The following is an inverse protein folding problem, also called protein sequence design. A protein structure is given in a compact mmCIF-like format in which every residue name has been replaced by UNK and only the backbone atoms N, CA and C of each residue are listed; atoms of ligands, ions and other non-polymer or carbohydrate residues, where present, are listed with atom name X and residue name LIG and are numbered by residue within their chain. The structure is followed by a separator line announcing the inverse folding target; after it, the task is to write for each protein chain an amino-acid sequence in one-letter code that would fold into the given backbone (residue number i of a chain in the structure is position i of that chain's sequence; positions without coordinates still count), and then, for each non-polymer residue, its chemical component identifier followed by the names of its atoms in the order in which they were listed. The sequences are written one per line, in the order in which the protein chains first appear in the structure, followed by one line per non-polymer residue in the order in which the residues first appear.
data_IF_906721503962
#
_entry.id   IF_906721503962
#
_cell.length_a   1.000
_cell.length_b   1.000
_cell.length_c   1.000
_cell.angle_alpha   90.00
_cell.angle_beta   90.00
_cell.angle_gamma   90.00
#
_symmetry.space_group_name_H-M   'P 1'
#
loop_
_entity.id
_entity.type
_entity.pdbx_description
1 polymer ?
#
# COMPACT_ATOMS: atom_id res chain seq x y z
N UNK A 1 -13.56 -27.50 33.36
CA UNK A 1 -14.27 -28.11 32.35
C UNK A 1 -14.69 -29.46 32.62
N UNK A 2 -15.62 -29.99 32.45
CA UNK A 2 -16.80 -31.02 32.40
C UNK A 2 -16.27 -31.77 31.50
N UNK A 3 -16.03 -33.33 31.52
CA UNK A 3 -15.81 -34.21 30.65
C UNK A 3 -17.38 -34.68 30.09
N UNK A 4 -17.47 -34.19 29.01
CA UNK A 4 -18.78 -34.45 28.46
C UNK A 4 -18.92 -36.40 28.29
N UNK A 5 -18.02 -36.78 28.27
CA UNK A 5 -17.85 -38.59 28.17
C UNK A 5 -18.12 -38.67 29.20
N UNK A 6 -18.13 -38.28 30.66
CA UNK A 6 -18.58 -38.97 32.00
C UNK A 6 -19.21 -37.70 32.37
N UNK A 7 -20.64 -37.57 32.27
CA UNK A 7 -21.70 -36.54 32.48
C UNK A 7 -22.13 -35.92 33.97
N UNK A 8 -21.35 -37.42 34.61
CA UNK A 8 -21.62 -37.60 36.82
C UNK A 8 -20.29 -36.91 37.28
N UNK A 9 -19.37 -36.96 35.91
CA UNK A 9 -17.76 -36.20 36.75
C UNK A 9 -17.66 -34.93 36.90
N UNK A 10 -16.85 -34.62 38.54
CA UNK A 10 -17.08 -33.22 38.81
C UNK A 10 -16.49 -32.66 37.87
N UNK A 11 -16.39 -31.11 37.88
CA UNK A 11 -15.73 -29.98 37.05
C UNK A 11 -14.69 -30.23 37.25
N UNK A 12 -13.79 -29.74 36.38
CA UNK A 12 -12.05 -30.02 37.10
C UNK A 12 -11.34 -28.34 36.35
N UNK A 13 -10.59 -28.06 37.09
CA UNK A 13 -10.04 -26.72 36.72
C UNK A 13 -8.70 -27.28 35.97
N UNK A 14 -9.21 -26.65 34.75
CA UNK A 14 -7.94 -27.28 33.58
C UNK A 14 -6.89 -25.80 33.40
N UNK A 15 -6.63 -25.05 33.43
CA UNK A 15 -5.70 -24.02 33.83
C UNK A 15 -4.68 -24.44 34.96
N UNK A 16 -3.84 -24.07 34.75
CA UNK A 16 -2.42 -25.00 35.66
C UNK A 16 -2.08 -23.72 36.43
N UNK A 17 -1.88 -23.65 37.84
CA UNK A 17 -1.32 -22.41 38.66
C UNK A 17 -0.06 -22.04 37.64
N UNK A 18 -0.34 -20.48 37.84
CA UNK A 18 1.79 -19.79 37.09
C UNK A 18 0.91 -18.81 36.16
N UNK A 19 1.56 -18.41 35.43
CA UNK A 19 1.39 -17.10 33.98
C UNK A 19 1.01 -17.65 33.22
N UNK A 20 0.79 -16.81 32.20
CA UNK A 20 0.55 -17.19 30.74
C UNK A 20 1.96 -16.66 30.32
N UNK A 21 2.24 -17.08 29.55
CA UNK A 21 3.59 -17.01 28.36
C UNK A 21 2.96 -16.90 26.79
N UNK A 22 2.82 -15.22 26.55
CA UNK A 22 2.80 -15.53 24.86
C UNK A 22 3.73 -14.88 24.07
N UNK A 23 4.54 -15.60 23.12
CA UNK A 23 5.88 -15.50 22.36
C UNK A 23 4.76 -15.03 20.64
N UNK A 24 5.52 -13.81 20.52
CA UNK A 24 5.44 -13.60 18.77
C UNK A 24 6.84 -13.51 18.87
N UNK A 25 7.04 -13.96 17.17
CA UNK A 25 8.24 -13.64 16.64
C UNK A 25 7.72 -13.37 14.66
N UNK A 26 8.45 -12.78 14.64
CA UNK A 26 8.23 -11.58 13.32
C UNK A 26 9.81 -11.89 12.40
N UNK A 27 9.73 -12.81 11.28
CA UNK A 27 10.75 -12.70 9.79
C UNK A 27 10.41 -11.50 9.40
N UNK A 28 11.68 -10.79 8.76
CA UNK A 28 11.36 -10.45 7.88
C UNK A 28 12.63 -10.91 6.39
N UNK A 29 12.54 -11.14 5.30
CA UNK A 29 13.47 -11.45 4.85
C UNK A 29 13.10 -10.80 3.04
N UNK A 30 13.90 -9.39 2.38
CA UNK A 30 13.67 -8.56 1.63
C UNK A 30 15.20 -8.58 0.81
N UNK A 31 14.67 -7.99 -0.40
CA UNK A 31 16.11 -7.57 -1.14
C UNK A 31 15.19 -6.80 -2.12
N UNK A 32 15.96 -5.19 -2.27
CA UNK A 32 15.73 -4.38 -3.06
C UNK A 32 16.50 -4.49 -3.99
N UNK A 33 16.38 -4.43 -5.31
CA UNK A 33 17.23 -4.22 -6.71
C UNK A 33 16.95 -2.89 -7.47
N UNK A 34 18.12 -2.13 -7.49
CA UNK A 34 17.79 -0.88 -8.54
C UNK A 34 18.96 -0.58 -9.39
N UNK A 35 18.55 -0.09 -11.11
CA UNK A 35 19.51 -0.36 -11.95
C UNK A 35 18.68 1.29 -12.54
N UNK A 36 20.22 1.93 -12.39
CA UNK A 36 19.56 3.44 -13.13
C UNK A 36 20.57 3.84 -13.98
N UNK A 37 20.34 4.68 -15.50
CA UNK A 37 21.17 5.30 -16.33
C UNK A 37 20.30 6.97 -16.38
N UNK A 38 21.28 7.52 -16.84
CA UNK A 38 21.19 9.08 -16.74
C UNK A 38 22.23 9.75 -17.78
N UNK A 39 21.46 10.45 -18.80
CA UNK A 39 21.87 11.27 -19.65
C UNK A 39 22.06 12.65 -20.13
N UNK A 40 22.59 13.50 -19.69
CA UNK A 40 22.41 14.09 -19.77
C UNK A 40 23.62 15.15 -21.13
N UNK A 41 22.98 16.17 -21.34
CA UNK A 41 23.32 16.98 -23.27
C UNK A 41 23.25 18.49 -22.86
N UNK A 42 24.03 19.24 -23.48
CA UNK A 42 23.82 20.19 -24.15
C UNK A 42 24.24 20.46 -25.33
N UNK A 43 23.68 21.26 -26.16
CA UNK A 43 23.93 21.32 -27.92
C UNK A 43 23.54 22.67 -28.29
N UNK A 44 24.78 23.19 -28.61
CA UNK A 44 24.28 24.67 -29.42
C UNK A 44 23.81 25.63 -28.52
N UNK A 45 24.43 25.61 -27.30
CA UNK A 45 24.08 26.54 -25.74
C UNK A 45 22.57 26.94 -25.82
N UNK A 46 21.89 26.13 -26.56
CA UNK A 46 20.45 26.67 -26.43
C UNK A 46 19.68 25.39 -25.71
N UNK A 47 19.81 24.27 -25.66
CA UNK A 47 18.95 22.90 -25.99
C UNK A 47 20.14 22.48 -25.12
N UNK A 48 19.36 21.90 -23.39
CA UNK A 48 19.63 21.02 -22.35
C UNK A 48 18.29 19.94 -22.60
N UNK A 49 19.11 18.86 -22.61
CA UNK A 49 18.65 17.11 -22.16
C UNK A 49 18.59 16.46 -21.35
N UNK A 50 17.97 16.25 -20.61
CA UNK A 50 18.55 15.51 -19.40
C UNK A 50 17.53 14.00 -19.25
N UNK A 51 18.30 12.82 -19.64
CA UNK A 51 16.88 11.86 -19.60
C UNK A 51 17.64 10.78 -18.15
N UNK A 52 16.60 10.24 -17.96
CA UNK A 52 16.50 9.03 -16.82
C UNK A 52 15.96 8.03 -17.44
N UNK A 53 16.31 6.93 -16.65
CA UNK A 53 15.71 5.47 -17.36
C UNK A 53 16.03 4.61 -16.28
N UNK A 54 14.73 4.00 -15.86
CA UNK A 54 15.62 2.89 -14.70
C UNK A 54 14.89 1.56 -14.61
N UNK A 55 15.20 0.48 -13.62
CA UNK A 55 13.92 -0.85 -13.13
C UNK A 55 14.26 -0.91 -11.58
N UNK A 56 13.27 -1.22 -11.03
CA UNK A 56 12.91 -1.41 -9.66
C UNK A 56 12.78 -2.63 -9.01
N UNK A 57 12.91 -3.73 -8.79
CA UNK A 57 12.29 -4.99 -8.04
C UNK A 57 12.13 -4.97 -6.44
N UNK A 58 11.52 -4.91 -5.76
CA UNK A 58 11.43 -5.22 -4.50
C UNK A 58 10.95 -6.44 -4.19
N UNK A 59 11.12 -7.44 -3.26
CA UNK A 59 10.72 -8.33 -2.69
C UNK A 59 10.90 -8.28 -1.53
N UNK A 60 9.60 -8.64 -0.17
CA UNK A 60 9.55 -9.11 1.17
C UNK A 60 8.72 -10.34 1.72
N UNK A 61 9.33 -10.77 2.35
CA UNK A 61 8.54 -11.95 2.66
C UNK A 61 8.23 -11.69 4.34
N UNK A 62 7.40 -11.73 4.75
CA UNK A 62 7.10 -11.48 6.09
C UNK A 62 6.34 -12.88 6.68
N UNK A 63 7.25 -13.54 7.89
CA UNK A 63 6.47 -14.34 8.72
C UNK A 63 5.99 -13.78 10.17
N UNK A 64 4.75 -14.21 10.61
CA UNK A 64 4.51 -14.24 11.84
C UNK A 64 4.49 -15.55 12.55
N UNK A 65 5.29 -16.13 13.46
CA UNK A 65 4.59 -16.51 14.60
C UNK A 65 4.48 -16.46 15.82
N UNK A 66 3.15 -16.94 16.36
CA UNK A 66 2.52 -16.81 17.61
C UNK A 66 1.96 -18.28 18.55
N UNK A 67 2.41 -17.89 19.41
CA UNK A 67 2.14 -18.78 20.50
C UNK A 67 1.79 -19.01 21.91
N UNK A 68 1.34 -19.48 21.91
CA UNK A 68 0.51 -19.43 24.09
C UNK A 68 1.14 -20.49 24.42
N UNK A 69 2.16 -20.67 26.02
CA UNK A 69 2.35 -21.41 27.04
C UNK A 69 1.15 -21.00 28.53
N UNK A 70 0.41 -22.30 28.71
CA UNK A 70 -0.15 -21.68 29.77
C UNK A 70 0.43 -22.59 30.87
N UNK A 71 0.34 -21.95 32.46
CA UNK A 71 1.10 -21.79 33.39
C UNK A 71 2.12 -22.30 33.85
N UNK A 72 2.77 -21.00 33.12
CA UNK A 72 4.11 -20.95 33.06
C UNK A 72 4.80 -20.44 34.34
N UNK A 73 5.78 -21.36 34.63
CA UNK A 73 6.47 -21.33 36.02
C UNK A 73 7.59 -20.39 35.94
N UNK A 74 7.33 -18.76 36.15
CA UNK A 74 8.62 -18.24 36.03
C UNK A 74 9.82 -18.23 37.13
N UNK A 75 9.15 -18.65 38.52
CA UNK A 75 10.03 -18.82 39.84
C UNK A 75 11.08 -20.40 39.40
N UNK A 76 10.79 -21.21 38.46
CA UNK A 76 11.28 -22.28 38.08
C UNK A 76 11.98 -22.51 36.73
N UNK A 77 12.27 -21.18 36.37
CA UNK A 77 13.11 -21.24 35.41
C UNK A 77 12.12 -20.83 33.91
N UNK A 78 11.09 -20.88 33.92
CA UNK A 78 10.62 -20.48 32.42
C UNK A 78 9.72 -21.51 31.73
N UNK A 79 9.78 -22.56 32.70
CA UNK A 79 9.16 -23.36 31.99
C UNK A 79 7.15 -23.61 31.98
N UNK A 80 6.56 -24.05 30.90
CA UNK A 80 5.05 -24.04 30.71
C UNK A 80 4.44 -25.34 31.61
N UNK A 81 3.69 -25.48 31.37
CA UNK A 81 2.69 -26.71 32.05
C UNK A 81 2.37 -27.61 30.89
N UNK A 82 2.51 -28.26 30.60
CA UNK A 82 1.93 -29.15 29.75
C UNK A 82 0.75 -30.41 29.86
N UNK A 83 -0.47 -30.41 29.75
CA UNK A 83 -1.81 -31.06 29.92
C UNK A 83 -2.85 -31.36 28.72
N UNK A 84 -2.95 -32.26 28.50
CA UNK A 84 -3.75 -32.32 27.13
C UNK A 84 -5.12 -31.79 27.32
N UNK A 85 -5.40 -31.64 28.63
CA UNK A 85 -7.12 -31.39 28.88
C UNK A 85 -7.03 -29.80 28.33
N UNK A 86 -5.88 -28.77 28.11
CA UNK A 86 -5.79 -27.61 27.95
C UNK A 86 -6.31 -27.62 26.46
N UNK A 87 -5.42 -28.27 25.99
CA UNK A 87 -5.48 -28.14 24.31
C UNK A 87 -6.93 -28.82 23.80
N UNK A 88 -7.45 -29.85 24.18
CA UNK A 88 -9.05 -30.22 23.94
C UNK A 88 -9.72 -28.92 24.54
N UNK A 89 -9.60 -28.38 25.46
CA UNK A 89 -10.54 -27.28 25.52
C UNK A 89 -10.35 -26.22 24.93
N UNK A 90 -9.15 -26.09 24.71
CA UNK A 90 -8.62 -24.77 23.88
C UNK A 90 -9.25 -25.34 22.09
N UNK A 91 -9.32 -26.66 21.30
CA UNK A 91 -9.90 -26.79 20.59
C UNK A 91 -11.75 -26.83 20.54
N UNK A 92 -11.95 -27.13 21.87
CA UNK A 92 -13.63 -26.91 21.74
C UNK A 92 -14.21 -25.86 21.97
N UNK A 93 -13.27 -24.39 22.27
CA UNK A 93 -13.67 -23.03 22.82
C UNK A 93 -13.49 -22.15 21.52
N UNK A 94 -12.23 -23.14 20.18
CA UNK A 94 -11.94 -22.26 19.67
C UNK A 94 -10.67 -21.02 19.86
N UNK A 95 -10.53 -21.72 20.40
CA UNK A 95 -9.20 -20.75 21.50
C UNK A 95 -7.65 -21.07 21.02
N UNK A 96 -7.40 -20.55 20.03
CA UNK A 96 -5.81 -21.02 19.58
C UNK A 96 -5.02 -20.81 20.26
N UNK A 97 -3.82 -21.82 20.22
CA UNK A 97 -2.65 -21.52 21.36
C UNK A 97 -1.30 -21.64 20.10
N UNK A 98 -1.46 -21.67 19.03
CA UNK A 98 -0.61 -21.45 18.22
C UNK A 98 -1.24 -20.55 16.85
N UNK A 99 -0.67 -20.12 16.28
CA UNK A 99 -0.81 -19.30 15.11
C UNK A 99 0.34 -18.70 13.92
N UNK A 100 0.17 -19.03 12.88
CA UNK A 100 1.55 -18.55 11.89
C UNK A 100 0.43 -17.56 10.70
N UNK A 101 0.88 -16.88 10.61
CA UNK A 101 1.02 -16.22 9.17
C UNK A 101 2.15 -15.62 8.09
N UNK A 102 1.99 -15.91 6.68
CA UNK A 102 2.83 -15.78 5.68
C UNK A 102 2.44 -14.65 4.79
N UNK A 103 3.12 -13.86 4.62
CA UNK A 103 2.80 -12.20 3.57
C UNK A 103 3.95 -12.53 2.38
N UNK A 104 3.54 -12.45 1.50
CA UNK A 104 4.36 -12.37 0.31
C UNK A 104 4.40 -10.94 -0.54
N UNK A 105 5.30 -10.08 -1.09
CA UNK A 105 5.36 -8.58 -1.42
C UNK A 105 6.01 -9.03 -2.66
N UNK A 106 5.88 -9.09 -3.92
CA UNK A 106 6.32 -8.50 -4.96
C UNK A 106 6.18 -7.39 -5.79
N UNK A 107 6.97 -7.10 -6.00
CA UNK A 107 7.01 -5.60 -6.55
C UNK A 107 7.99 -5.73 -8.10
N UNK A 108 7.75 -4.69 -9.54
CA UNK A 108 8.65 -5.00 -10.38
C UNK A 108 8.24 -3.30 -10.63
N UNK A 109 8.67 -2.28 -11.45
CA UNK A 109 8.81 -1.37 -11.82
C UNK A 109 9.75 -0.82 -13.05
N UNK A 110 9.23 -0.23 -13.95
CA UNK A 110 9.90 0.11 -14.69
C UNK A 110 9.83 1.91 -14.86
N UNK A 111 10.65 2.67 -14.58
CA UNK A 111 10.58 4.14 -14.66
C UNK A 111 11.44 4.77 -15.86
N UNK A 112 10.34 6.29 -16.50
CA UNK A 112 11.88 7.14 -17.43
C UNK A 112 11.70 8.69 -17.27
N UNK A 113 12.33 9.69 -17.12
CA UNK A 113 12.10 11.13 -17.26
C UNK A 113 13.02 11.61 -18.29
N UNK A 114 12.37 12.04 -19.21
CA UNK A 114 12.87 13.16 -19.86
C UNK A 114 12.47 14.66 -19.47
N UNK A 115 13.50 15.73 -19.55
CA UNK A 115 13.26 17.05 -19.39
C UNK A 115 14.31 17.33 -20.38
N UNK A 116 13.17 18.55 -21.06
CA UNK A 116 13.71 19.07 -22.53
C UNK A 116 13.83 20.82 -22.20
N UNK A 117 15.08 21.97 -22.10
CA UNK A 117 14.99 22.84 -22.02
C UNK A 117 15.70 23.70 -23.36
N UNK A 118 14.52 24.67 -23.63
CA UNK A 118 14.82 25.19 -25.13
C UNK A 118 15.42 26.70 -24.06
N UNK A 119 16.88 27.35 -24.67
CA UNK A 119 17.03 28.46 -24.05
C UNK A 119 17.07 29.35 -23.26
N UNK A 120 16.90 28.30 -22.14
CA UNK A 120 15.90 28.51 -20.84
C UNK A 120 14.80 28.83 -20.25
N UNK A 121 14.23 29.21 -21.40
CA UNK A 121 12.71 30.33 -22.12
C UNK A 121 11.95 28.82 -21.62
N UNK A 122 11.49 27.81 -22.13
CA UNK A 122 11.04 26.76 -22.49
C UNK A 122 11.35 25.52 -21.71
N UNK A 123 10.79 24.81 -20.83
CA UNK A 123 11.01 23.67 -20.22
C UNK A 123 9.88 22.48 -20.49
N UNK A 124 9.98 21.01 -20.75
CA UNK A 124 9.18 20.39 -21.01
C UNK A 124 9.64 18.83 -19.94
N UNK A 125 9.08 18.69 -18.73
CA UNK A 125 9.55 17.15 -18.19
C UNK A 125 8.37 16.63 -18.51
N UNK A 126 8.67 15.38 -18.79
CA UNK A 126 7.87 13.85 -18.82
C UNK A 126 8.49 12.72 -18.03
N UNK A 127 7.28 12.45 -17.04
CA UNK A 127 7.52 11.29 -16.42
C UNK A 127 6.92 10.07 -16.91
N UNK A 128 7.16 8.63 -16.85
CA UNK A 128 6.85 7.55 -17.08
C UNK A 128 7.02 6.83 -16.07
N UNK A 129 6.29 5.96 -15.20
CA UNK A 129 6.51 4.39 -14.53
C UNK A 129 5.04 3.43 -14.65
N UNK A 130 5.97 2.63 -15.34
CA UNK A 130 4.72 1.26 -15.44
C UNK A 130 5.48 0.17 -13.93
N UNK A 131 4.73 -0.09 -13.06
CA UNK A 131 4.92 -1.08 -12.03
C UNK A 131 3.72 -2.31 -12.24
N UNK A 132 3.96 -3.01 -11.44
CA UNK A 132 3.12 -4.24 -11.15
C UNK A 132 3.59 -4.54 -9.67
N UNK A 133 2.14 -5.43 -8.89
CA UNK A 133 2.52 -5.96 -8.23
C UNK A 133 1.99 -7.06 -7.94
N UNK A 134 2.18 -8.09 -6.73
CA UNK A 134 1.49 -9.17 -6.42
C UNK A 134 0.30 -9.18 -5.76
N UNK A 135 0.06 -8.42 -5.18
CA UNK A 135 -0.55 -7.82 -4.23
C UNK A 135 -2.70 -7.31 -5.16
N UNK A 136 -2.17 -7.25 -6.39
CA UNK A 136 -3.35 -6.81 -6.95
C UNK A 136 -4.07 -7.73 -8.09
N UNK A 137 -5.10 -7.51 -8.47
CA UNK A 137 -5.68 -8.93 -9.19
C UNK A 137 -4.95 -9.29 -9.76
N UNK A 138 -5.41 -10.03 -10.31
CA UNK A 138 -5.21 -11.32 -11.80
C UNK A 138 -4.88 -10.95 -13.15
N UNK A 139 -5.73 -10.14 -13.36
CA UNK A 139 -6.14 -9.74 -14.90
C UNK A 139 -4.64 -8.51 -15.34
N UNK A 140 -4.11 -8.78 -16.08
CA UNK A 140 -2.97 -7.87 -15.83
C UNK A 140 -3.26 -6.25 -16.12
N UNK A 141 -3.99 -5.84 -16.79
CA UNK A 141 -4.45 -4.45 -16.64
C UNK A 141 -4.77 -4.09 -15.18
N UNK A 142 -5.45 -4.89 -14.28
CA UNK A 142 -5.66 -4.80 -13.09
C UNK A 142 -4.64 -4.52 -11.87
N UNK A 143 -3.15 -5.15 -12.07
CA UNK A 143 -1.73 -5.40 -11.72
C UNK A 143 -1.04 -4.50 -12.12
N UNK A 144 -0.96 -4.09 -13.42
CA UNK A 144 0.50 -3.46 -14.34
C UNK A 144 -0.66 -2.03 -14.47
N UNK A 145 0.17 -1.03 -13.82
CA UNK A 145 -0.80 0.31 -14.28
C UNK A 145 0.45 1.59 -14.91
N UNK A 146 0.42 2.06 -15.66
CA UNK A 146 1.16 3.34 -16.26
C UNK A 146 0.82 4.45 -15.24
N UNK A 147 1.67 4.98 -14.27
CA UNK A 147 1.72 6.05 -13.86
C UNK A 147 2.47 7.41 -14.77
N UNK A 148 1.86 8.65 -15.12
CA UNK A 148 2.67 9.52 -15.74
C UNK A 148 2.63 10.78 -14.93
N UNK A 149 3.45 12.20 -15.56
CA UNK A 149 3.57 13.05 -15.40
C UNK A 149 4.20 13.62 -16.94
N UNK A 150 2.93 14.77 -17.32
CA UNK A 150 3.52 15.83 -17.80
C UNK A 150 3.37 17.42 -17.61
N UNK A 151 4.71 17.82 -17.58
CA UNK A 151 4.64 19.47 -16.91
C UNK A 151 5.44 20.61 -17.96
N UNK A 152 4.67 21.29 -18.14
CA UNK A 152 5.32 22.35 -18.88
C UNK A 152 6.17 23.69 -18.11
N UNK A 153 6.85 24.52 -18.46
CA UNK A 153 6.86 25.65 -17.34
C UNK A 153 7.80 26.38 -18.63
N UNK A 154 7.08 28.05 -18.34
CA UNK A 154 8.21 29.06 -19.64
C UNK A 154 8.39 30.33 -18.20
N UNK A 155 9.67 30.08 -18.88
CA UNK A 155 10.04 31.35 -18.19
C UNK A 155 9.70 32.40 -18.67
N UNK A 156 8.59 33.81 -18.56
CA UNK A 156 8.91 34.49 -19.26
C UNK A 156 9.71 35.80 -19.07
N UNK A 157 10.29 35.93 -17.70
CA UNK A 157 11.66 36.65 -17.76
C UNK A 157 12.68 36.51 -17.94
N UNK A 158 13.06 35.50 -19.10
CA UNK A 158 14.24 35.50 -20.48
C UNK A 158 13.52 36.00 -21.57
N UNK A 159 12.61 36.50 -21.94
CA UNK A 159 11.95 36.59 -22.93
C UNK A 159 12.49 38.31 -23.29
N UNK A 160 12.97 39.07 -24.46
CA UNK A 160 13.39 39.81 -24.54
C UNK A 160 12.34 41.57 -24.21
N UNK A 161 10.83 40.75 -24.12
CA UNK A 161 9.76 41.95 -24.09
C UNK A 161 9.20 42.13 -22.33
N UNK A 162 10.03 41.15 -21.62
CA UNK A 162 10.42 41.25 -20.30
C UNK A 162 10.91 42.24 -20.00
N UNK A 163 12.26 42.65 -20.61
CA UNK A 163 13.11 43.84 -20.04
C UNK A 163 12.77 45.00 -19.25
N UNK A 164 11.07 45.17 -20.25
CA UNK A 164 11.08 46.33 -20.21
C UNK A 164 10.34 46.17 -18.56
N UNK A 165 9.55 45.75 -17.87
CA UNK A 165 9.30 45.53 -16.63
C UNK A 165 9.89 44.98 -15.68
N UNK A 166 11.58 44.83 -16.15
CA UNK A 166 12.36 45.27 -15.02
C UNK A 166 12.77 46.26 -14.53
N UNK A 167 13.24 46.75 -13.35
CA UNK A 167 13.23 45.90 -11.83
C UNK A 167 11.92 45.88 -11.27
N UNK A 168 10.40 46.18 -11.31
CA UNK A 168 9.43 46.26 -11.02
C UNK A 168 9.31 44.87 -10.41
N UNK A 169 8.88 43.67 -11.72
CA UNK A 169 8.90 42.53 -12.19
C UNK A 169 10.16 41.77 -12.91
N UNK A 170 10.85 41.52 -11.99
CA UNK A 170 12.00 40.74 -11.90
C UNK A 170 12.44 39.11 -12.47
N UNK A 171 10.87 38.11 -11.75
CA UNK A 171 10.94 37.06 -12.33
C UNK A 171 9.70 36.90 -12.24
N UNK A 172 9.24 35.96 -13.58
CA UNK A 172 8.02 35.53 -14.14
C UNK A 172 7.86 33.80 -14.87
N UNK A 173 7.52 33.18 -14.04
CA UNK A 173 7.26 31.89 -14.81
C UNK A 173 5.83 31.31 -14.43
N UNK A 174 5.28 30.56 -15.89
CA UNK A 174 4.08 30.12 -15.70
C UNK A 174 4.56 28.65 -15.56
N UNK A 175 3.62 27.44 -15.05
CA UNK A 175 4.16 26.22 -14.97
C UNK A 175 2.08 25.88 -15.41
N UNK A 176 2.36 24.71 -15.96
CA UNK A 176 1.43 23.71 -16.41
C UNK A 176 1.72 22.18 -15.42
N UNK A 177 0.75 21.27 -15.32
CA UNK A 177 1.28 19.93 -15.19
C UNK A 177 0.11 19.23 -15.28
N UNK A 178 0.43 17.94 -15.86
CA UNK A 178 -1.19 17.02 -16.03
C UNK A 178 -0.40 15.93 -15.50
N UNK A 179 -1.03 15.33 -14.57
CA UNK A 179 -0.38 13.95 -14.39
C UNK A 179 -1.90 12.69 -14.09
N UNK A 180 -1.31 11.59 -14.37
CA UNK A 180 -2.24 9.86 -13.03
C UNK A 180 -0.61 9.65 -12.33
N UNK A 181 -1.70 9.84 -11.60
CA UNK A 181 -1.15 8.84 -10.14
C UNK A 181 -1.68 7.85 -9.30
N UNK A 182 -0.71 7.22 -8.52
CA UNK A 182 -1.39 5.43 -8.54
C UNK A 182 -1.23 5.12 -7.09
N UNK A 183 -2.12 4.69 -6.53
CA UNK A 183 -1.85 4.03 -5.02
C UNK A 183 -2.43 2.71 -5.01
N UNK A 184 -1.59 1.70 -4.36
CA UNK A 184 -2.16 0.22 -3.91
C UNK A 184 -2.71 -0.04 -3.07
N UNK A 185 -4.06 0.91 -2.75
CA UNK A 185 -4.47 0.79 -1.28
C UNK A 185 -4.11 0.31 -0.07
N UNK A 186 -5.10 0.33 0.66
CA UNK A 186 -4.11 -0.51 2.48
C UNK A 186 -4.05 -1.88 2.41
N UNK A 187 -3.11 -2.46 2.58
CA UNK A 187 -2.32 -3.22 2.72
C UNK A 187 -3.55 -4.83 3.27
N UNK A 188 -3.97 -4.75 3.42
CA UNK A 188 -5.04 -5.76 3.84
C UNK A 188 -6.47 -6.02 3.06
N UNK A 189 -6.76 -5.30 1.99
CA UNK A 189 -7.62 -5.13 1.10
C UNK A 189 -6.80 -6.21 -0.10
N UNK A 190 -5.70 -6.90 -0.03
CA UNK A 190 -5.40 -7.15 -1.11
C UNK A 190 -5.17 -8.48 -1.89
N UNK A 191 -6.12 -9.57 -1.68
CA UNK A 191 -6.52 -10.66 -2.14
C UNK A 191 -7.11 -10.67 -3.47
N UNK A 192 -5.95 -11.34 -4.33
CA UNK A 192 -6.37 -11.61 -5.73
C UNK A 192 -6.91 -13.39 -6.12
N UNK A 193 -6.94 -13.48 -4.63
CA UNK A 193 -7.88 -15.08 -4.85
C UNK A 193 -8.15 -15.54 -3.45
N UNK A 194 -8.94 -16.89 -3.66
CA UNK A 194 -9.49 -16.62 -2.19
C UNK A 194 -8.86 -17.37 -1.17
N UNK A 195 -8.96 -16.93 -0.05
CA UNK A 195 -8.42 -17.05 1.05
C UNK A 195 -8.87 -18.38 2.18
N UNK A 196 -8.56 -19.64 2.08
CA UNK A 196 -8.95 -20.30 3.38
C UNK A 196 -8.51 -19.83 4.77
N UNK A 197 -9.38 -20.21 5.44
CA UNK A 197 -8.79 -20.70 6.47
C UNK A 197 -9.41 -21.92 7.35
N UNK A 198 -8.38 -22.92 8.21
CA UNK A 198 -8.70 -24.24 8.73
C UNK A 198 -9.92 -23.47 9.90
N UNK A 199 -10.84 -24.25 10.11
CA UNK A 199 -11.97 -24.17 10.84
C UNK A 199 -12.05 -25.26 11.58
N UNK A 200 -12.43 -25.36 12.93
CA UNK A 200 -12.49 -26.90 14.08
C UNK A 200 -14.15 -26.17 14.13
N UNK A 201 -15.31 -26.65 13.95
CA UNK A 201 -16.85 -26.60 14.25
C UNK A 201 -16.68 -26.84 15.90
N UNK A 202 -17.69 -26.06 16.36
CA UNK A 202 -17.52 -26.30 17.84
C UNK A 202 -18.54 -27.01 18.54
N UNK A 203 -18.03 -28.38 18.57
CA UNK A 203 -18.81 -29.71 18.84
C UNK A 203 -18.00 -30.31 20.31
N UNK A 204 -18.96 -29.85 21.09
CA UNK A 204 -18.26 -30.48 22.61
C UNK A 204 -18.23 -31.74 23.07
N UNK A 205 -19.40 -32.52 22.32
CA UNK A 205 -20.11 -33.71 22.16
C UNK A 205 -19.91 -34.67 21.20
N UNK A 206 -18.64 -34.19 20.17
CA UNK A 206 -18.18 -35.43 19.53
C UNK A 206 -17.29 -35.76 19.46
N UNK A 207 -17.54 -37.00 19.64
CA UNK A 207 -15.98 -38.31 20.10
C UNK A 207 -14.59 -37.73 18.79
N UNK A 208 -15.20 -37.63 17.76
CA UNK A 208 -14.08 -36.84 16.42
C UNK A 208 -13.92 -35.49 16.26
N UNK A 209 -13.11 -34.85 16.36
CA UNK A 209 -13.23 -33.55 16.00
C UNK A 209 -12.73 -33.48 14.55
N UNK A 210 -14.06 -32.59 14.36
CA UNK A 210 -13.82 -32.46 12.74
C UNK A 210 -12.72 -30.77 12.75
N UNK A 211 -11.99 -31.09 11.26
CA UNK A 211 -11.71 -29.27 10.77
C UNK A 211 -12.03 -29.87 9.31
N UNK A 212 -12.74 -28.25 9.31
CA UNK A 212 -12.70 -27.84 7.53
C UNK A 212 -11.79 -26.40 7.31
N UNK A 213 -12.41 -26.26 6.27
CA UNK A 213 -11.77 -25.16 5.78
C UNK A 213 -13.36 -23.96 5.01
N UNK A 214 -13.06 -22.56 5.78
CA UNK A 214 -13.63 -21.80 5.50
C UNK A 214 -12.95 -20.39 4.82
N UNK A 215 -13.81 -19.83 4.23
CA UNK A 215 -13.47 -18.71 3.26
C UNK A 215 -13.57 -17.77 4.11
N UNK A 216 -12.28 -16.99 4.19
CA UNK A 216 -11.92 -15.88 4.76
C UNK A 216 -11.77 -14.66 3.90
N UNK A 217 -11.40 -14.73 2.61
CA UNK A 217 -11.71 -14.01 1.63
C UNK A 217 -12.12 -14.47 0.48
N UNK A 218 -13.26 -13.57 -0.15
CA UNK A 218 -13.60 -13.82 -1.25
C UNK A 218 -12.19 -13.35 -2.58
N UNK A 219 -12.13 -13.88 -3.39
CA UNK A 219 -11.65 -13.76 -4.78
C UNK A 219 -12.14 -12.16 -5.13
N UNK A 220 -11.53 -11.38 -5.54
CA UNK A 220 -11.43 -10.05 -6.14
C UNK A 220 -10.08 -10.11 -7.55
N UNK A 221 -10.78 -10.84 -8.41
CA UNK A 221 -9.22 -10.61 -9.67
C UNK A 221 -9.45 -9.46 -10.70
N UNK A 222 -10.19 -8.56 -10.33
CA UNK A 222 -10.64 -7.42 -10.68
C UNK A 222 -10.11 -6.09 -9.61
N UNK A 223 -9.67 -5.68 -8.88
CA UNK A 223 -9.19 -5.07 -8.05
C UNK A 223 -7.74 -4.85 -8.21
N UNK A 224 -7.50 -3.52 -8.46
CA UNK A 224 -6.92 -2.57 -9.32
C UNK A 224 -6.58 -1.75 -7.93
N UNK A 225 -5.33 -0.52 -8.53
CA UNK A 225 -4.95 0.72 -7.99
C UNK A 225 -6.02 1.66 -8.00
N UNK A 226 -5.93 2.36 -6.86
CA UNK A 226 -6.76 3.51 -6.76
C UNK A 226 -5.92 4.89 -7.62
N UNK A 227 -6.79 5.63 -8.38
CA UNK A 227 -6.06 6.39 -9.34
C UNK A 227 -6.20 7.71 -9.23
N UNK A 228 -5.61 8.66 -9.30
CA UNK A 228 -5.54 10.04 -9.42
C UNK A 228 -4.99 11.15 -10.56
N UNK A 229 -6.51 11.47 -11.19
CA UNK A 229 -5.66 12.93 -12.50
C UNK A 229 -5.39 13.79 -11.65
N UNK A 230 -4.62 14.53 -12.02
CA UNK A 230 -4.72 16.05 -11.39
C UNK A 230 -3.80 16.83 -12.47
N UNK A 231 -4.31 17.94 -12.85
CA UNK A 231 -4.53 19.35 -13.13
C UNK A 231 -4.04 20.08 -12.42
N UNK A 232 -2.65 20.90 -12.43
CA UNK A 232 -2.39 21.87 -11.66
C UNK A 232 -1.44 22.91 -12.45
N UNK A 233 -1.81 24.48 -12.63
CA UNK A 233 -1.23 25.52 -12.66
C UNK A 233 -1.09 25.95 -11.80
N UNK A 234 0.26 27.05 -12.11
CA UNK A 234 0.80 27.73 -11.53
C UNK A 234 1.48 28.87 -12.00
N UNK A 235 1.61 30.03 -11.48
CA UNK A 235 2.30 31.33 -11.63
C UNK A 235 3.29 31.67 -10.49
N UNK A 236 5.07 31.67 -10.71
CA UNK A 236 5.75 32.75 -9.81
C UNK A 236 6.17 34.10 -10.49
N UNK A 237 5.74 34.78 -9.38
CA UNK A 237 6.31 36.44 -9.50
C UNK A 237 7.36 36.68 -8.36
N UNK A 238 8.39 37.42 -9.02
CA UNK A 238 9.30 37.86 -8.18
C UNK A 238 9.35 39.52 -8.31
N UNK A 239 9.13 40.60 -7.57
CA UNK A 239 8.94 41.76 -7.65
C UNK A 239 10.46 42.42 -6.80
N UNK A 240 10.77 43.92 -7.53
CA UNK A 240 11.75 44.53 -6.89
C UNK A 240 13.24 43.70 -6.79
N UNK A 241 14.10 43.25 -7.82
CA UNK A 241 15.02 42.14 -7.93
C UNK A 241 14.90 40.79 -6.52
N UNK A 242 13.53 40.41 -7.19
CA UNK A 242 13.34 39.12 -6.47
C UNK A 242 13.11 39.08 -4.60
N UNK A 243 13.33 40.55 -4.18
CA UNK A 243 12.93 40.98 -2.49
C UNK A 243 11.80 40.27 -1.97
N UNK A 244 11.01 40.41 -3.11
CA UNK A 244 9.15 39.87 -2.51
C UNK A 244 8.68 39.01 -3.84
N UNK A 245 8.62 37.19 -3.16
CA UNK A 245 8.19 36.54 -4.30
C UNK A 245 7.01 35.97 -3.38
N UNK A 246 5.98 36.00 -4.76
CA UNK A 246 4.30 34.89 -4.41
C UNK A 246 4.45 34.16 -5.61
N UNK A 247 3.74 32.84 -5.37
CA UNK A 247 3.83 32.00 -5.76
C UNK A 247 2.14 31.62 -5.49
N UNK A 248 1.40 31.30 -6.96
CA UNK A 248 0.02 31.16 -6.76
C UNK A 248 -0.28 30.20 -7.75
N UNK A 249 -1.17 28.78 -6.86
CA UNK A 249 -1.18 27.49 -7.57
C UNK A 249 -2.92 27.15 -7.76
N UNK A 250 -3.39 26.80 -8.81
CA UNK A 250 -4.58 26.06 -8.94
C UNK A 250 -4.71 24.63 -9.10
N UNK A 251 -5.18 23.88 -8.68
CA UNK A 251 -4.97 22.02 -9.07
C UNK A 251 -6.64 21.83 -9.01
N UNK A 252 -6.92 20.52 -9.18
CA UNK A 252 -7.78 19.74 -9.99
C UNK A 252 -7.57 18.63 -9.76
N UNK A 253 -8.15 18.09 -8.76
CA UNK A 253 -7.99 16.56 -8.50
C UNK A 253 -9.41 15.57 -8.83
N UNK A 254 -9.28 14.54 -9.55
CA UNK A 254 -10.20 13.68 -9.63
C UNK A 254 -9.55 12.06 -9.29
N UNK A 255 -9.91 11.82 -8.57
CA UNK A 255 -9.44 10.48 -7.47
C UNK A 255 -10.68 9.13 -8.19
N UNK A 256 -10.77 8.26 -8.74
CA UNK A 256 -11.54 7.33 -9.44
C UNK A 256 -10.90 5.76 -8.64
N UNK A 257 -11.40 4.77 -8.94
CA UNK A 257 -11.27 3.43 -8.73
C UNK A 257 -10.62 3.32 -7.00
N UNK A 258 -11.18 4.40 -6.54
CA UNK A 258 -10.85 3.93 -4.71
C UNK A 258 -11.86 2.98 -4.03
N UNK A 259 -10.64 2.31 -3.24
CA UNK A 259 -11.34 1.05 -2.49
C UNK A 259 -12.20 1.21 -1.52
N UNK A 260 -13.67 0.62 -1.31
CA UNK A 260 -14.60 0.49 -0.40
C UNK A 260 -15.26 -0.82 -0.22
N UNK A 261 -15.71 -1.01 0.89
CA UNK A 261 -16.64 -1.98 0.95
C UNK A 261 -17.83 -2.36 0.27
N UNK A 262 -18.15 -3.50 -0.10
CA UNK A 262 -19.77 -3.55 -0.96
C UNK A 262 -19.93 -4.77 -0.02
N UNK A 263 -21.66 -5.10 0.34
CA UNK A 263 -22.26 -5.87 0.60
C UNK A 263 -22.36 -6.81 -0.99
N UNK A 264 -22.14 -8.01 -0.45
CA UNK A 264 -22.40 -9.11 -0.97
C UNK A 264 -23.79 -9.86 -0.74
N UNK A 265 -24.29 -11.19 -1.46
CA UNK A 265 -25.31 -11.60 -0.88
C UNK A 265 -24.97 -12.94 0.22
N UNK A 266 -24.16 -12.88 0.54
CA UNK A 266 -23.63 -13.82 1.50
C UNK A 266 -23.55 -15.33 0.87
N UNK A 267 -24.01 -15.19 -0.59
CA UNK A 267 -23.91 -17.04 -0.69
C UNK A 267 -22.33 -17.79 -0.54
N UNK A 268 -21.72 -16.60 -0.91
CA UNK A 268 -20.04 -17.49 -0.64
C UNK A 268 -19.60 -17.55 0.54
N UNK A 269 -20.45 -16.86 1.57
CA UNK A 269 -20.11 -17.19 3.43
C UNK A 269 -19.47 -15.68 3.86
N UNK A 270 -19.47 -14.71 2.90
CA UNK A 270 -19.37 -13.35 3.07
C UNK A 270 -20.12 -12.47 2.43
N UNK A 271 -20.48 -11.48 3.78
CA UNK A 271 -21.96 -10.84 3.87
C UNK A 271 -20.51 -9.32 2.99
N UNK A 272 -19.47 -8.90 2.76
CA UNK A 272 -18.99 -7.54 2.26
C UNK A 272 -17.39 -8.14 1.68
N UNK A 273 -17.27 -7.39 0.30
CA UNK A 273 -15.98 -7.68 0.04
C UNK A 273 -15.42 -6.16 0.02
N UNK A 274 -13.95 -5.86 -0.49
CA UNK A 274 -13.67 -4.91 -0.95
C UNK A 274 -13.28 -4.97 -2.56
N UNK A 275 -13.89 -3.93 -3.05
CA UNK A 275 -13.92 -3.34 -4.94
C UNK A 275 -13.69 -2.00 -4.81
N UNK A 276 -13.31 -2.10 -6.23
CA UNK A 276 -13.03 -0.58 -6.69
C UNK A 276 -14.22 0.14 -6.78
N UNK A 277 -15.28 0.83 -5.78
CA UNK A 277 -16.29 1.23 -5.67
C UNK A 277 -16.89 3.04 -5.64
N UNK A 278 -15.53 3.89 -5.56
CA UNK A 278 -15.70 4.86 -5.34
C UNK A 278 -14.87 5.84 -5.79
N UNK A 279 -15.27 7.54 -6.09
CA UNK A 279 -14.92 8.35 -6.66
C UNK A 279 -15.54 9.83 -5.56
N UNK A 280 -13.60 10.56 -5.71
CA UNK A 280 -13.65 11.62 -4.74
C UNK A 280 -13.81 12.95 -6.03
N UNK A 281 -13.56 14.06 -6.17
CA UNK A 281 -13.19 15.63 -6.67
C UNK A 281 -12.73 16.40 -5.93
N UNK A 282 -11.90 16.96 -5.90
CA UNK A 282 -11.24 18.30 -5.22
C UNK A 282 -10.68 18.84 -6.17
N UNK A 283 -10.90 20.58 -5.22
CA UNK A 283 -9.81 21.53 -6.16
C UNK A 283 -9.50 22.57 -5.28
N UNK A 284 -8.36 23.11 -5.58
CA UNK A 284 -7.74 24.06 -4.52
C UNK A 284 -7.17 25.28 -5.15
N UNK A 285 -7.06 26.76 -4.16
CA UNK A 285 -5.96 27.84 -4.72
C UNK A 285 -5.15 27.49 -3.44
N UNK A 286 -3.48 28.00 -4.24
CA UNK A 286 -3.12 28.07 -2.85
C UNK A 286 -2.23 29.20 -3.26
N UNK A 287 -1.46 30.11 -2.03
CA UNK A 287 -0.88 31.95 -2.47
C UNK A 287 0.06 31.21 -1.18
N UNK A 288 1.58 31.43 -1.94
CA UNK A 288 2.51 32.38 -0.91
C UNK A 288 2.94 33.27 -1.06
#
# INVERSE_FOLDING_TARGET
YKNPDLPNSLPVVVLPEGGIFDKNEYKLFGYDFRASLSYNTSFKDKHIMNLFAGTEANSADRTQYWSRGWGYQYEKGGVPFYDYLIFKQGIEQNNQYYYNDLTYSRNLAFFGMATYSYMGKYTATGTLRYEGSNRLGKARSARWLPTWNAALAWNMHEEEFFEKLTPALSHFTLKASYSLTADRGPAFVTNSRVVYRNYSPYRPFADVKESGLQIEDLENSELTYEKKHEFNIGVDFGFIDNRINLSADYYTRNNYDLIGVINTQGSGGQGMKYANVASMKSSGFELT
#
